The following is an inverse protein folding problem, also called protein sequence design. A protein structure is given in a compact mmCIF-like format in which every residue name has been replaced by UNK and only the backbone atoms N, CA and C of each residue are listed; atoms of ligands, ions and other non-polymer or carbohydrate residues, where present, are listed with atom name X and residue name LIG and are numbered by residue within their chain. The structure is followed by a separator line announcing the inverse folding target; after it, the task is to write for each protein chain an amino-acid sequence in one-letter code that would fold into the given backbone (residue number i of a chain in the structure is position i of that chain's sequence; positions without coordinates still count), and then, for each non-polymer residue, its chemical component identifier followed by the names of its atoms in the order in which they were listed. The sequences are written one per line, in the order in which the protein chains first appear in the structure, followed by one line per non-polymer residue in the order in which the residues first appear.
data_IF_453088673559
#
_entry.id   IF_453088673559
#
_cell.length_a   1.000
_cell.length_b   1.000
_cell.length_c   1.000
_cell.angle_alpha   90.00
_cell.angle_beta   90.00
_cell.angle_gamma   90.00
#
_symmetry.space_group_name_H-M   'P 1'
#
loop_
_entity.id
_entity.type
_entity.pdbx_description
1 polymer ?
#
# COMPACT_ATOMS: atom_id res chain seq x y z
N UNK A 1 7.90 -4.42 24.16
CA UNK A 1 8.89 -4.12 23.20
C UNK A 1 8.07 -3.25 21.92
N UNK A 2 8.82 -1.86 21.81
CA UNK A 2 8.33 -0.99 20.91
C UNK A 2 8.60 -0.82 19.56
N UNK A 3 7.92 -1.85 18.52
CA UNK A 3 7.73 -1.85 17.15
C UNK A 3 7.76 -0.49 15.88
N UNK A 4 8.74 -0.32 15.53
CA UNK A 4 8.62 0.63 14.68
C UNK A 4 7.20 0.46 13.77
N UNK A 5 6.22 1.77 13.62
CA UNK A 5 5.46 1.95 12.87
C UNK A 5 5.48 2.37 11.69
N UNK A 6 7.17 2.15 11.09
CA UNK A 6 7.69 2.18 9.67
C UNK A 6 7.22 1.35 8.81
N UNK A 7 6.15 1.44 7.63
CA UNK A 7 5.88 0.36 6.87
C UNK A 7 7.69 -0.35 6.50
N UNK A 8 8.30 0.49 6.05
CA UNK A 8 9.48 -0.19 5.41
C UNK A 8 10.22 -0.73 6.26
N UNK A 9 10.41 -0.87 7.61
CA UNK A 9 11.23 -1.40 8.51
C UNK A 9 10.59 -2.85 8.71
N UNK A 10 8.75 -2.46 8.91
CA UNK A 10 7.95 -3.98 8.58
C UNK A 10 8.03 -4.89 7.80
N UNK A 11 8.06 -4.34 6.18
CA UNK A 11 8.12 -4.98 4.73
C UNK A 11 9.83 -5.97 4.66
N UNK A 12 10.63 -4.99 5.22
CA UNK A 12 12.13 -5.41 5.14
C UNK A 12 12.42 -6.40 6.50
N UNK A 13 11.36 -6.26 7.56
CA UNK A 13 11.35 -7.30 8.49
C UNK A 13 11.05 -8.71 7.68
N UNK A 14 9.84 -8.90 7.24
CA UNK A 14 8.91 -9.74 6.19
C UNK A 14 9.56 -10.74 5.08
N UNK A 15 10.54 -9.98 4.72
CA UNK A 15 11.51 -10.04 3.47
C UNK A 15 12.32 -11.09 4.17
N UNK A 16 12.83 -10.68 4.96
CA UNK A 16 14.26 -11.30 6.06
C UNK A 16 13.23 -12.90 6.46
N UNK A 17 12.25 -12.81 7.18
CA UNK A 17 11.70 -14.26 7.60
C UNK A 17 11.23 -14.92 6.84
N UNK A 18 10.91 -14.61 5.37
CA UNK A 18 10.75 -15.57 4.41
C UNK A 18 11.85 -16.13 3.63
N UNK A 19 12.80 -15.07 3.42
CA UNK A 19 14.21 -15.78 3.00
C UNK A 19 14.67 -16.64 3.84
N UNK A 20 14.83 -16.63 5.37
CA UNK A 20 14.97 -17.04 6.11
C UNK A 20 14.44 -18.85 5.76
N UNK A 21 13.41 -19.23 6.15
CA UNK A 21 12.99 -19.96 5.31
C UNK A 21 13.28 -20.75 4.11
N UNK A 22 13.54 -20.37 2.89
CA UNK A 22 13.68 -20.66 1.89
C UNK A 22 15.27 -21.05 1.95
N UNK A 23 16.25 -20.53 3.07
CA UNK A 23 17.72 -20.53 3.36
C UNK A 23 18.32 -20.26 1.90
N UNK A 24 18.83 -21.46 0.89
CA UNK A 24 19.11 -21.14 -0.28
C UNK A 24 18.84 -20.83 -1.17
N UNK A 25 18.95 -19.73 -2.56
CA UNK A 25 18.27 -19.74 -3.69
C UNK A 25 18.81 -19.93 -4.69
N UNK A 26 17.71 -21.15 -5.65
CA UNK A 26 19.21 -21.33 -6.83
C UNK A 26 20.02 -20.41 -7.93
N UNK A 27 18.85 -19.70 -7.92
CA UNK A 27 19.47 -18.49 -8.75
C UNK A 27 19.01 -17.27 -7.90
N UNK A 28 19.26 -16.25 -9.01
CA UNK A 28 18.73 -14.46 -8.41
C UNK A 28 17.35 -14.45 -9.08
N UNK A 29 16.34 -15.29 -9.88
CA UNK A 29 15.21 -15.06 -10.38
C UNK A 29 14.18 -15.64 -9.15
N UNK A 30 14.87 -16.69 -8.59
CA UNK A 30 14.31 -17.20 -7.54
C UNK A 30 13.96 -16.35 -6.51
N UNK A 31 14.80 -15.79 -5.75
CA UNK A 31 14.79 -14.53 -4.92
C UNK A 31 13.96 -13.70 -5.51
N UNK A 32 14.19 -12.69 -6.30
CA UNK A 32 13.02 -11.76 -7.45
C UNK A 32 12.14 -12.25 -7.10
N UNK A 33 11.39 -13.29 -7.59
CA UNK A 33 10.10 -13.80 -7.38
C UNK A 33 9.69 -13.93 -6.07
N UNK A 34 10.78 -14.01 -5.05
CA UNK A 34 9.89 -14.44 -3.45
C UNK A 34 10.26 -12.67 -3.23
N UNK A 35 10.68 -12.26 -3.04
CA UNK A 35 10.51 -10.72 -2.90
C UNK A 35 8.95 -10.29 -3.58
N UNK A 36 9.18 -9.77 -4.82
CA UNK A 36 7.65 -9.76 -5.57
C UNK A 36 6.48 -9.99 -5.10
N UNK A 37 6.21 -11.42 -5.02
CA UNK A 37 5.21 -11.79 -4.15
C UNK A 37 4.97 -11.08 -2.90
N UNK A 38 6.23 -10.70 -1.46
CA UNK A 38 6.06 -9.99 -0.84
C UNK A 38 5.09 -8.73 -1.15
N UNK A 39 6.21 -8.25 -1.78
CA UNK A 39 5.03 -6.72 -2.63
C UNK A 39 3.85 -6.41 -2.88
N UNK A 40 3.96 -7.69 -3.59
CA UNK A 40 2.39 -7.84 -4.21
C UNK A 40 1.43 -7.85 -3.05
N UNK A 41 1.82 -8.69 -2.08
CA UNK A 41 0.69 -9.07 -0.61
C UNK A 41 0.83 -7.81 -0.09
N UNK A 42 1.14 -7.01 -0.04
CA UNK A 42 1.85 -5.87 1.06
C UNK A 42 1.06 -4.61 0.35
N UNK A 43 1.02 -4.64 -1.33
CA UNK A 43 0.29 -3.59 -2.20
C UNK A 43 -1.08 -3.64 -2.21
N UNK A 44 -1.89 -5.27 -2.02
CA UNK A 44 -2.86 -5.46 -1.89
C UNK A 44 -3.55 -5.42 -0.83
N UNK A 45 -2.72 -5.49 0.75
CA UNK A 45 -3.21 -4.86 1.92
C UNK A 45 -3.36 -3.58 1.98
N UNK A 46 -2.39 -2.76 1.52
CA UNK A 46 -2.40 -1.71 1.29
C UNK A 46 -3.70 -0.62 0.71
N UNK A 47 -3.78 -1.35 -0.25
CA UNK A 47 -5.25 -1.04 -1.52
C UNK A 47 -6.04 -1.29 -0.42
N UNK A 48 -6.76 -2.26 0.36
CA UNK A 48 -7.64 -2.96 0.91
C UNK A 48 -8.16 -1.65 2.35
N UNK A 49 -6.64 -1.26 2.75
CA UNK A 49 -6.70 -0.44 4.08
C UNK A 49 -6.88 1.08 3.77
N UNK A 50 -6.66 1.63 2.38
CA UNK A 50 -6.36 3.05 2.16
C UNK A 50 -7.33 3.48 1.09
N UNK A 51 -8.60 2.97 1.18
CA UNK A 51 -9.77 3.01 0.20
C UNK A 51 -9.35 4.71 0.87
N UNK A 52 -8.90 5.33 0.34
CA UNK A 52 -8.91 7.31 0.33
C UNK A 52 -10.49 8.19 0.14
N UNK A 53 -11.26 7.70 -0.72
CA UNK A 53 -12.57 7.72 -1.10
C UNK A 53 -13.48 6.61 -1.43
N UNK A 54 -14.44 6.20 -1.05
CA UNK A 54 -15.45 5.09 -1.77
C UNK A 54 -15.93 6.19 -3.24
N UNK A 55 -16.07 5.61 -3.94
CA UNK A 55 -16.81 5.89 -5.27
C UNK A 55 -18.35 6.92 -4.76
N UNK A 56 -18.91 5.75 -3.64
CA UNK A 56 -20.23 6.45 -3.55
C UNK A 56 -19.41 8.01 -2.56
N UNK A 57 -18.52 8.01 -1.54
CA UNK A 57 -18.15 9.52 -1.31
C UNK A 57 -17.45 10.44 -2.36
N UNK A 58 -17.31 9.68 -3.60
CA UNK A 58 -17.00 10.75 -4.46
C UNK A 58 -17.83 11.49 -5.61
N UNK A 59 -18.97 10.22 -5.66
CA UNK A 59 -20.72 10.58 -6.49
C UNK A 59 -21.40 11.53 -5.55
N UNK A 60 -20.90 11.65 -4.77
CA UNK A 60 -21.94 12.53 -3.96
C UNK A 60 -21.01 14.11 -3.93
N UNK A 61 -20.36 14.08 -4.45
CA UNK A 61 -19.75 15.81 -4.73
C UNK A 61 -19.37 16.20 -6.03
N UNK A 62 -19.92 15.43 -7.31
CA UNK A 62 -20.06 16.21 -8.45
C UNK A 62 -21.57 16.69 -8.58
N UNK A 63 -22.24 17.13 -7.64
CA UNK A 63 -23.98 16.96 -7.66
C UNK A 63 -23.67 19.18 -7.83
N UNK A 64 -22.27 19.63 -7.46
CA UNK A 64 -22.65 21.19 -6.87
C UNK A 64 -22.54 22.36 -8.25
N UNK A 65 -23.46 22.89 -8.56
CA UNK A 65 -23.14 23.76 -9.32
C UNK A 65 -22.08 24.95 -9.44
N UNK A 66 -21.41 25.15 -9.86
CA UNK A 66 -20.06 26.08 -9.17
C UNK A 66 -21.15 27.24 -9.07
N UNK A 67 -21.31 27.73 -7.64
CA UNK A 67 -21.86 29.54 -7.47
C UNK A 67 -20.39 30.64 -7.17
N UNK A 68 -20.25 31.02 -8.36
CA UNK A 68 -19.13 32.03 -8.23
C UNK A 68 -20.05 33.28 -7.77
N UNK A 69 -20.19 33.27 -6.36
CA UNK A 69 -20.63 34.19 -5.56
C UNK A 69 -19.94 34.83 -4.46
N UNK A 70 -18.91 34.56 -4.00
CA UNK A 70 -17.99 35.13 -3.40
C UNK A 70 -16.29 36.01 -3.85
N UNK A 71 -17.17 36.47 -5.09
CA UNK A 71 -15.44 37.66 -5.24
C UNK A 71 -15.92 38.86 -5.77
N UNK A 72 -17.23 39.74 -4.65
CA UNK A 72 -17.83 40.46 -5.08
C UNK A 72 -18.24 41.16 -3.90
N UNK A 73 -17.48 41.80 -3.04
CA UNK A 73 -17.70 42.68 -2.34
C UNK A 73 -16.95 43.57 -1.77
#
# INVERSE_FOLDING_TARGET
KLHSTNPIERLNKEVKRRADVVGIFPNEDSIKRLVGAILLEQNDEWQLQHRYMTLETMAGRTDEPATLTHIAA
#
